data_IF_080510385747
#
_entry.id   IF_080510385747
#
_cell.length_a   1.000
_cell.length_b   1.000
_cell.length_c   1.000
_cell.angle_alpha   90.00
_cell.angle_beta   90.00
_cell.angle_gamma   90.00
#
_symmetry.space_group_name_H-M   'P 1'
#
loop_
_entity.id
_entity.type
_entity.pdbx_description
1 polymer ?
#
# COMPACT_ATOMS: atom_id res chain seq x y z
N UNK A 1 29.32 4.33 -8.35
CA UNK A 1 28.12 3.76 -6.94
C UNK A 1 26.53 3.56 -7.75
N UNK A 2 26.41 4.66 -8.47
CA UNK A 2 24.43 4.54 -9.38
C UNK A 2 24.05 3.37 -10.02
N UNK A 3 25.36 2.56 -10.40
CA UNK A 3 24.83 1.43 -10.66
C UNK A 3 25.03 0.38 -10.28
N UNK A 4 25.83 0.58 -9.10
CA UNK A 4 25.67 -0.63 -7.72
C UNK A 4 23.70 -0.63 -7.47
N UNK A 5 23.41 0.31 -6.78
CA UNK A 5 22.02 0.95 -6.40
C UNK A 5 21.16 -0.20 -7.70
N UNK A 6 21.42 0.33 -9.13
CA UNK A 6 20.39 0.31 -10.15
C UNK A 6 20.74 -1.40 -9.99
N UNK A 7 21.54 -2.52 -10.01
CA UNK A 7 21.77 -3.52 -10.26
C UNK A 7 20.64 -4.02 -9.10
N UNK A 8 20.68 -3.41 -7.75
CA UNK A 8 19.96 -3.94 -6.67
C UNK A 8 18.18 -3.81 -6.44
N UNK A 9 18.36 -2.29 -7.38
CA UNK A 9 16.61 -2.67 -7.64
C UNK A 9 16.28 -3.51 -8.18
N UNK A 10 16.84 -3.56 -9.27
CA UNK A 10 16.64 -5.08 -10.10
C UNK A 10 16.59 -6.21 -9.60
N UNK A 11 16.03 -6.67 -8.66
CA UNK A 11 15.73 -7.98 -7.87
C UNK A 11 14.38 -8.40 -8.30
N UNK A 12 14.49 -9.54 -8.26
CA UNK A 12 13.20 -10.95 -8.82
C UNK A 12 12.24 -10.71 -7.67
N UNK A 13 12.02 -9.99 -6.25
CA UNK A 13 11.01 -9.98 -5.27
C UNK A 13 10.56 -8.53 -5.55
N UNK A 14 10.92 -7.67 -6.09
CA UNK A 14 10.41 -6.55 -6.87
C UNK A 14 9.74 -6.60 -8.20
N UNK A 15 10.06 -7.40 -9.34
CA UNK A 15 9.25 -8.23 -10.03
C UNK A 15 8.08 -8.86 -9.79
N UNK A 16 8.28 -9.62 -8.80
CA UNK A 16 7.16 -10.64 -7.81
C UNK A 16 6.25 -9.40 -7.56
N UNK A 17 6.76 -8.49 -6.75
CA UNK A 17 6.00 -7.63 -6.02
C UNK A 17 4.87 -6.88 -6.86
N UNK A 18 6.14 -6.32 -8.60
CA UNK A 18 5.11 -5.62 -9.46
C UNK A 18 4.14 -6.34 -10.11
N UNK A 19 4.48 -8.30 -10.43
CA UNK A 19 3.79 -8.59 -11.44
C UNK A 19 2.34 -8.73 -10.70
N UNK A 20 2.49 -9.77 -8.86
CA UNK A 20 1.36 -10.13 -8.54
C UNK A 20 0.27 -8.43 -8.04
N UNK A 21 1.10 -7.38 -8.17
CA UNK A 21 -0.30 -6.25 -8.13
C UNK A 21 -0.37 -5.97 -9.03
N UNK A 22 -0.29 -6.30 -10.44
CA UNK A 22 -0.91 -5.87 -12.12
C UNK A 22 -1.85 -7.01 -12.42
N UNK A 23 -1.56 -8.00 -12.02
CA UNK A 23 -2.76 -9.44 -11.91
C UNK A 23 -3.93 -9.12 -11.26
N UNK A 24 -3.81 -8.60 -10.02
CA UNK A 24 -4.55 -7.92 -9.39
C UNK A 24 -5.68 -7.27 -9.85
N UNK A 25 -4.94 -5.77 -10.35
CA UNK A 25 -5.06 -4.95 -10.64
C UNK A 25 -6.24 -5.25 -12.02
N UNK A 26 -5.29 -6.06 -12.83
CA UNK A 26 -5.72 -6.93 -14.28
C UNK A 26 -7.16 -7.04 -14.06
N UNK A 27 -6.98 -8.22 -12.68
CA UNK A 27 -8.76 -9.52 -12.50
C UNK A 27 -9.75 -8.46 -11.81
N UNK A 28 -9.17 -7.48 -11.44
CA UNK A 28 -10.54 -5.93 -10.86
C UNK A 28 -11.01 -5.50 -11.90
N UNK A 29 -10.12 -5.36 -12.66
CA UNK A 29 -10.95 -4.85 -14.15
C UNK A 29 -11.79 -5.47 -14.70
N UNK A 30 -11.12 -6.50 -15.54
CA UNK A 30 -12.08 -7.94 -15.96
C UNK A 30 -13.34 -7.89 -15.20
N UNK A 31 -12.98 -8.10 -14.14
CA UNK A 31 -14.44 -8.84 -12.91
C UNK A 31 -15.62 -7.84 -12.58
N UNK A 32 -14.73 -5.97 -12.23
CA UNK A 32 -15.19 -5.25 -11.94
C UNK A 32 -15.95 -4.58 -13.11
N UNK A 33 -15.00 -3.28 -13.74
CA UNK A 33 -15.60 -2.11 -14.76
C UNK A 33 -15.91 -3.61 -16.32
N UNK A 34 -15.12 -4.21 -16.69
CA UNK A 34 -15.56 -5.11 -18.33
C UNK A 34 -16.85 -6.07 -18.03
N UNK A 35 -16.55 -6.62 -16.87
CA UNK A 35 -18.11 -7.33 -16.77
C UNK A 35 -18.84 -6.55 -16.52
N UNK A 36 -18.98 -5.19 -15.38
CA UNK A 36 -20.09 -4.75 -15.87
C UNK A 36 -20.50 -3.46 -16.72
N UNK A 37 -19.50 -3.38 -17.71
CA UNK A 37 -20.15 -2.42 -19.16
C UNK A 37 -20.52 -3.16 -19.89
N UNK A 38 -20.07 -4.95 -20.04
CA UNK A 38 -20.82 -5.85 -21.02
C UNK A 38 -22.40 -6.49 -20.76
N UNK A 39 -22.31 -6.99 -19.17
CA UNK A 39 -23.35 -7.67 -18.88
C UNK A 39 -24.20 -6.83 -17.83
N UNK A 40 -24.32 -5.84 -17.67
CA UNK A 40 -25.21 -5.15 -16.67
C UNK A 40 -25.42 -3.86 -17.40
N UNK A 41 -27.10 -3.63 -17.25
CA UNK A 41 -27.75 -2.70 -18.42
C UNK A 41 -27.82 -1.85 -17.13
N UNK A 42 -27.16 -0.83 -18.56
CA UNK A 42 -26.18 1.13 -18.00
C UNK A 42 -27.39 2.15 -17.45
N UNK A 43 -28.43 2.00 -17.35
CA UNK A 43 -29.06 2.24 -16.45
C UNK A 43 -28.89 2.99 -15.08
N UNK A 44 -27.75 2.40 -14.28
CA UNK A 44 -27.57 3.06 -12.80
C UNK A 44 -26.22 3.84 -13.00
N UNK A 45 -26.84 5.14 -12.93
CA UNK A 45 -26.08 6.41 -12.74
C UNK A 45 -25.40 6.25 -11.51
N UNK A 46 -24.70 5.16 -10.93
CA UNK A 46 -24.26 5.24 -9.44
C UNK A 46 -22.56 3.70 -10.27
N UNK A 47 -22.40 3.64 -11.64
CA UNK A 47 -20.97 3.37 -12.45
C UNK A 47 -20.27 4.04 -12.75
N UNK A 48 -19.18 4.30 -11.91
CA UNK A 48 -17.97 5.48 -12.64
C UNK A 48 -16.91 4.75 -12.22
N UNK A 49 -15.86 5.25 -12.79
CA UNK A 49 -14.63 5.09 -12.52
C UNK A 49 -14.16 5.05 -10.92
N UNK A 50 -14.95 6.38 -10.64
CA UNK A 50 -14.43 6.59 -9.41
C UNK A 50 -14.95 5.71 -7.99
N UNK A 51 -16.39 4.75 -8.47
CA UNK A 51 -16.95 3.66 -7.35
C UNK A 51 -16.41 2.16 -7.97
N UNK A 52 -15.55 2.16 -8.95
CA UNK A 52 -15.47 1.21 -9.43
C UNK A 52 -13.47 0.88 -9.56
N UNK A 53 -12.90 1.28 -9.25
CA UNK A 53 -11.36 1.68 -9.40
C UNK A 53 -11.25 1.02 -8.19
N UNK A 54 -9.93 0.18 -7.67
CA UNK A 54 -9.53 -1.05 -6.85
C UNK A 54 -9.69 -0.37 -5.47
N UNK A 55 -9.29 1.07 -5.01
CA UNK A 55 -10.23 1.17 -4.00
C UNK A 55 -11.20 1.43 -3.24
N UNK A 56 -11.91 1.85 -4.23
CA UNK A 56 -14.19 1.43 -4.07
C UNK A 56 -14.26 0.65 -4.40
N UNK A 57 -13.72 -0.25 -5.76
CA UNK A 57 -14.53 -1.42 -5.99
C UNK A 57 -15.21 -2.22 -5.25
N UNK A 58 -16.84 -1.68 -5.73
CA UNK A 58 -18.20 -2.21 -4.46
C UNK A 58 -18.76 -3.71 -5.89
N UNK A 59 -18.13 -3.94 -6.95
CA UNK A 59 -18.56 -5.13 -7.66
C UNK A 59 -17.92 -6.40 -7.12
N UNK A 60 -16.46 -6.11 -6.44
CA UNK A 60 -15.62 -7.18 -6.28
C UNK A 60 -14.63 -6.87 -5.44
N UNK A 61 -14.41 -7.76 -4.75
CA UNK A 61 -13.61 -8.54 -3.54
C UNK A 61 -12.20 -8.05 -3.50
N UNK A 62 -11.58 -7.77 -4.82
CA UNK A 62 -10.32 -7.78 -5.53
C UNK A 62 -9.28 -6.30 -4.42
N UNK A 63 -9.91 -5.01 -4.19
CA UNK A 63 -9.54 -4.78 -3.42
C UNK A 63 -9.11 -4.81 -2.06
N UNK A 64 -9.89 -5.77 -1.41
CA UNK A 64 -10.17 -5.90 -0.46
C UNK A 64 -8.85 -6.79 0.31
N UNK A 65 -9.05 -7.92 -1.25
CA UNK A 65 -7.68 -8.62 -1.44
C UNK A 65 -6.57 -8.35 -1.37
N UNK A 66 -6.09 -6.83 -1.70
CA UNK A 66 -4.96 -6.31 -2.76
C UNK A 66 -4.79 -5.70 -1.04
N UNK A 67 -5.44 -4.97 -0.46
CA UNK A 67 -5.19 -4.20 0.39
C UNK A 67 -4.93 -5.27 2.10
N UNK A 68 -5.57 -6.12 1.93
CA UNK A 68 -4.87 -7.38 3.09
C UNK A 68 -3.69 -7.92 2.59
N UNK A 69 -3.32 -8.42 1.36
CA UNK A 69 -1.67 -8.91 1.31
C UNK A 69 -0.88 -7.80 0.76
N UNK A 70 -1.11 -6.36 0.85
CA UNK A 70 -0.51 -5.15 0.49
C UNK A 70 0.81 -5.11 1.64
N UNK A 71 0.80 -5.27 2.83
CA UNK A 71 1.81 -5.18 3.86
C UNK A 71 3.28 -6.26 3.18
N UNK A 72 2.55 -7.55 3.03
CA UNK A 72 3.59 -8.50 2.30
C UNK A 72 4.38 -7.99 0.58
N UNK A 73 3.54 -7.38 -0.16
CA UNK A 73 4.02 -7.33 -1.14
C UNK A 73 5.02 -6.21 -1.52
N UNK A 74 4.27 -4.87 -0.39
CA UNK A 74 5.38 -4.17 0.04
C UNK A 74 6.85 -4.41 0.84
N UNK A 75 6.67 -5.43 1.57
CA UNK A 75 7.97 -6.06 2.24
C UNK A 75 8.89 -6.45 0.92
N UNK A 76 8.44 -7.12 -0.09
CA UNK A 76 9.07 -7.39 -1.38
C UNK A 76 9.67 -6.51 -2.04
N UNK A 77 9.64 -5.08 -2.24
CA UNK A 77 9.78 -4.17 -2.99
C UNK A 77 11.80 -3.99 -2.75
N UNK A 78 12.06 -3.91 -1.54
CA UNK A 78 13.11 -2.85 -0.95
C UNK A 78 13.90 -3.89 0.17
N UNK A 79 13.27 -4.26 1.03
CA UNK A 79 13.67 -4.77 2.34
C UNK A 79 14.17 -6.27 2.22
N UNK A 80 14.19 -6.98 0.94
CA UNK A 80 15.02 -7.76 0.63
C UNK A 80 16.39 -7.62 0.44
N UNK A 81 16.38 -6.16 0.25
CA UNK A 81 18.38 -5.94 -0.50
C UNK A 81 19.28 -6.14 0.34
N UNK A 82 18.84 -5.92 1.71
CA UNK A 82 19.77 -6.00 3.32
C UNK A 82 20.33 -7.20 3.34
N UNK A 83 18.79 -8.22 3.34
CA UNK A 83 18.86 -9.37 3.19
C UNK A 83 19.84 -10.10 2.43
N UNK A 84 19.43 -9.74 0.87
CA UNK A 84 20.32 -10.53 0.06
C UNK A 84 21.91 -10.31 0.24
N UNK A 85 22.26 -8.42 0.59
CA UNK A 85 23.32 -8.14 0.60
C UNK A 85 24.37 -8.86 1.72
N UNK A 86 23.51 -9.46 3.21
CA UNK A 86 24.20 -10.31 4.41
C UNK A 86 24.33 -11.51 3.64
N UNK A 87 23.86 -12.12 3.12
CA UNK A 87 23.60 -13.62 2.84
C UNK A 87 24.85 -13.80 1.94
N UNK A 88 25.06 -12.92 1.15
CA UNK A 88 25.90 -13.08 -0.21
C UNK A 88 26.98 -12.36 0.13
N UNK A 89 27.51 -11.99 1.03
CA UNK A 89 28.85 -11.41 1.61
C UNK A 89 28.94 -10.34 1.11
N UNK A 90 28.61 -9.67 0.58
CA UNK A 90 28.50 -8.11 -0.39
C UNK A 90 28.58 -7.06 0.32
N UNK A 91 28.61 -7.34 1.37
CA UNK A 91 28.23 -6.47 3.05
C UNK A 91 29.82 -5.96 3.04
N UNK A 92 30.84 -6.71 2.64
CA UNK A 92 32.38 -6.44 2.81
C UNK A 92 33.02 -5.89 1.89
N UNK A 93 32.04 -6.17 0.32
CA UNK A 93 32.65 -4.91 -0.73
C UNK A 93 32.12 -3.54 -0.81
N UNK A 94 30.95 -3.57 0.05
CA UNK A 94 30.46 -2.22 0.35
C UNK A 94 31.41 -1.01 1.23
N UNK A 95 31.82 -1.82 2.50
CA UNK A 95 32.73 -1.29 3.37
C UNK A 95 33.55 -0.72 3.14
N UNK A 96 34.15 -1.30 2.03
CA UNK A 96 35.42 -0.87 1.46
C UNK A 96 35.39 0.64 0.59
N UNK A 97 33.91 0.29 0.25
CA UNK A 97 33.24 1.62 -0.61
C UNK A 97 33.38 2.80 -0.53
N UNK A 98 32.13 2.61 1.16
CA UNK A 98 31.29 3.54 1.09
C UNK A 98 30.80 3.16 2.72
N UNK A 99 31.13 4.36 3.65
CA UNK A 99 30.53 5.04 4.81
C UNK A 99 29.40 3.88 5.33
N UNK A 100 29.13 3.36 6.36
CA UNK A 100 28.11 2.10 6.63
C UNK A 100 26.97 3.44 6.83
N UNK A 101 26.95 4.31 7.58
CA UNK A 101 25.84 5.68 7.58
C UNK A 101 25.00 6.14 6.58
N UNK A 102 26.22 6.24 5.63
CA UNK A 102 25.66 6.43 3.89
C UNK A 102 24.89 5.26 3.15
N UNK A 103 25.54 4.32 2.81
CA UNK A 103 24.40 2.90 3.26
C UNK A 103 22.69 2.82 3.62
N UNK A 104 23.06 2.52 4.95
CA UNK A 104 21.87 2.35 5.82
C UNK A 104 21.05 3.78 5.46
N UNK A 105 21.18 4.87 5.19
CA UNK A 105 20.53 5.95 4.97
C UNK A 105 20.06 6.16 3.16
N UNK A 106 20.45 5.45 2.04
CA UNK A 106 20.48 5.25 1.08
C UNK A 106 19.37 3.95 1.17
N UNK A 107 19.71 3.05 1.82
CA UNK A 107 18.82 1.72 1.79
C UNK A 107 17.56 1.64 2.56
N UNK A 108 16.87 2.91 3.36
CA UNK A 108 16.23 3.05 4.04
C UNK A 108 14.94 3.66 3.02
N UNK A 109 15.45 4.88 2.18
CA UNK A 109 15.30 5.85 1.15
C UNK A 109 15.09 4.85 0.21
N UNK A 110 15.37 3.71 -0.67
CA UNK A 110 15.11 3.27 -1.87
C UNK A 110 14.03 2.03 -1.39
N UNK A 111 14.26 1.69 -0.07
CA UNK A 111 13.12 0.54 0.39
C UNK A 111 11.51 1.29 0.38
N UNK A 112 11.49 2.66 1.03
CA UNK A 112 10.47 3.39 1.24
C UNK A 112 9.83 3.71 -0.38
N UNK A 113 10.61 4.35 -1.07
CA UNK A 113 10.08 5.07 -2.60
C UNK A 113 9.93 3.90 -3.19
N UNK A 114 10.86 2.56 -3.17
CA UNK A 114 10.42 1.51 -4.12
C UNK A 114 8.74 0.65 -4.34
N UNK A 115 8.74 0.42 -2.57
CA UNK A 115 7.07 0.31 -2.27
C UNK A 115 5.91 1.40 -2.37
N UNK A 116 6.77 2.92 -2.41
CA UNK A 116 5.48 4.02 -2.74
C UNK A 116 4.98 3.86 -4.34
N UNK A 117 6.71 3.92 -4.78
CA UNK A 117 5.78 4.26 -6.45
C UNK A 117 5.34 2.92 -6.82
N UNK A 118 5.64 1.53 -6.27
CA UNK A 118 5.01 0.17 -7.33
C UNK A 118 3.44 0.67 -6.99
N UNK A 119 3.11 0.95 -5.69
CA UNK A 119 2.00 0.67 -5.05
C UNK A 119 1.14 2.23 -5.86
N UNK A 120 1.31 3.30 -5.93
CA UNK A 120 1.62 4.36 -6.91
C UNK A 120 0.98 4.43 -8.08
N UNK A 121 1.68 3.56 -8.68
CA UNK A 121 1.59 3.49 -9.99
C UNK A 121 0.70 2.45 -10.72
N UNK A 122 0.60 0.98 -9.57
CA UNK A 122 -0.81 -0.26 -9.93
C UNK A 122 -1.92 0.52 -9.45
N UNK A 123 -2.43 1.24 -8.67
CA UNK A 123 -3.55 2.35 -8.78
C UNK A 123 -3.88 2.91 -9.43
N UNK A 124 -2.70 4.12 -9.89
CA UNK A 124 -3.19 4.68 -10.71
C UNK A 124 -3.66 4.17 -12.11
N UNK A 125 -2.51 2.93 -12.43
CA UNK A 125 -2.63 2.23 -14.00
C UNK A 125 -4.31 1.89 -13.57
N UNK A 126 -4.82 1.42 -12.79
CA UNK A 126 -6.20 0.79 -12.28
C UNK A 126 -7.15 1.82 -12.91
N UNK A 127 -6.92 2.79 -12.07
CA UNK A 127 -7.73 3.86 -11.94
C UNK A 127 -8.28 4.54 -13.87
N UNK A 128 -7.00 4.41 -14.31
CA UNK A 128 -6.70 4.82 -15.92
C UNK A 128 -7.72 3.76 -16.80
N UNK A 129 -7.41 2.72 -16.59
CA UNK A 129 -8.24 1.06 -17.13
C UNK A 129 -9.39 1.81 -17.01
N UNK A 130 -9.96 2.33 -15.86
CA UNK A 130 -11.83 2.28 -15.93
C UNK A 130 -12.34 3.27 -16.55
N UNK A 131 -11.09 4.50 -16.22
CA UNK A 131 -11.54 5.56 -17.08
C UNK A 131 -12.04 5.54 -18.82
N UNK A 132 -10.71 4.48 -18.82
CA UNK A 132 -11.03 4.03 -20.92
C UNK A 132 -12.79 3.00 -21.19
N UNK A 133 -13.02 2.35 -20.14
CA UNK A 133 -14.21 1.80 -20.06
C UNK A 133 -15.29 2.04 -19.59
N UNK A 134 -15.33 2.78 -18.79
CA UNK A 134 -16.42 3.11 -17.78
C UNK A 134 -17.00 5.02 -18.15
N UNK A 135 -18.05 5.71 -17.97
CA UNK A 135 -18.40 6.96 -18.50
C UNK A 135 -17.73 7.57 -17.15
N UNK A 136 -17.17 8.69 -17.50
CA UNK A 136 -16.35 9.35 -16.53
C UNK A 136 -17.63 10.67 -15.92
N UNK A 137 -18.66 10.36 -15.46
CA UNK A 137 -19.53 11.82 -15.11
C UNK A 137 -19.29 11.82 -13.17
N UNK A 138 -19.40 12.67 -12.76
CA UNK A 138 -19.07 12.90 -11.77
C UNK A 138 -20.46 12.49 -10.50
N UNK A 139 -19.80 11.61 -9.67
CA UNK A 139 -21.16 11.17 -8.24
C UNK A 139 -21.78 12.68 -8.02
N UNK A 140 -23.01 11.90 -8.12
CA UNK A 140 -24.43 12.75 -7.68
C UNK A 140 -24.96 12.11 -6.55
N UNK A 141 -24.76 13.10 -5.10
CA UNK A 141 -25.14 12.56 -3.89
C UNK A 141 -26.56 11.94 -4.03
N UNK A 142 -27.90 12.22 -4.64
CA UNK A 142 -29.30 12.27 -4.76
C UNK A 142 -29.37 10.77 -5.26
N UNK A 143 -28.57 10.40 -6.35
CA UNK A 143 -28.49 9.09 -6.49
C UNK A 143 -27.75 8.03 -6.26
N UNK A 144 -26.51 8.93 -5.65
CA UNK A 144 -25.37 7.95 -5.10
C UNK A 144 -25.97 7.06 -3.57
N UNK A 145 -27.45 7.34 -3.04
CA UNK A 145 -28.40 7.19 -1.87
C UNK A 145 -28.02 5.92 -1.46
N UNK A 146 -27.48 4.77 -2.16
CA UNK A 146 -27.11 3.16 -1.72
C UNK A 146 -25.80 3.35 -1.53
N UNK A 147 -25.22 4.12 -1.91
CA UNK A 147 -22.93 3.96 -1.58
C UNK A 147 -22.81 3.86 -0.20
N UNK A 148 -23.57 5.63 0.89
CA UNK A 148 -23.29 5.23 2.05
C UNK A 148 -22.10 6.26 2.22
N UNK A 149 -21.63 6.83 1.16
CA UNK A 149 -20.31 7.82 1.76
C UNK A 149 -21.29 8.74 2.57
N UNK A 150 -20.50 8.38 3.70
CA UNK A 150 -21.46 9.04 4.57
C UNK A 150 -20.70 9.78 5.66
N UNK A 151 -20.34 10.85 6.55
CA UNK A 151 -19.61 11.12 7.73
C UNK A 151 -18.97 9.89 8.79
N UNK A 152 -18.26 9.13 8.82
CA UNK A 152 -18.11 8.35 9.75
C UNK A 152 -17.15 7.39 9.17
N UNK A 153 -17.66 6.82 7.90
CA UNK A 153 -17.78 5.63 6.99
C UNK A 153 -16.40 5.72 5.83
N UNK A 154 -16.10 7.01 5.18
CA UNK A 154 -14.99 7.56 4.46
C UNK A 154 -14.65 9.27 4.82
N UNK A 155 -13.03 8.93 4.32
CA UNK A 155 -12.20 10.38 4.77
C UNK A 155 -13.11 11.38 4.18
N UNK A 156 -13.26 12.33 4.23
CA UNK A 156 -13.98 13.88 3.44
C UNK A 156 -15.08 13.56 2.57
N UNK A 157 -16.14 12.95 3.01
CA UNK A 157 -16.87 12.18 1.73
C UNK A 157 -17.45 13.94 0.77
N UNK A 158 -17.15 14.98 1.15
CA UNK A 158 -17.83 16.26 0.53
C UNK A 158 -17.19 15.98 -0.64
N UNK A 159 -15.46 15.61 -0.65
CA UNK A 159 -14.44 16.12 -1.98
C UNK A 159 -14.87 14.81 -2.75
N UNK A 160 -15.65 13.81 -2.36
CA UNK A 160 -15.75 12.68 -3.42
C UNK A 160 -17.23 13.02 -4.55
N UNK A 161 -17.70 14.31 -4.05
CA UNK A 161 -18.78 14.48 -4.62
C UNK A 161 -18.68 15.63 -5.80
N UNK A 162 -17.77 16.81 -4.74
CA UNK A 162 -17.25 18.08 -5.49
C UNK A 162 -15.92 18.38 -7.00
N UNK A 163 -15.16 16.98 -6.15
CA UNK A 163 -13.71 17.09 -6.68
C UNK A 163 -13.24 15.39 -6.71
N UNK A 164 -13.97 14.29 -7.92
CA UNK A 164 -13.80 13.21 -7.51
C UNK A 164 -12.66 12.30 -7.87
N UNK A 165 -11.48 12.83 -8.66
CA UNK A 165 -10.37 12.57 -9.23
C UNK A 165 -9.14 13.32 -7.81
N UNK A 166 -9.74 14.20 -7.00
CA UNK A 166 -8.90 14.90 -6.38
C UNK A 166 -8.78 13.63 -5.03
N UNK A 167 -10.13 13.45 -4.78
CA UNK A 167 -10.31 12.58 -3.63
C UNK A 167 -9.67 11.19 -3.77
N UNK A 168 -10.14 10.58 -5.07
CA UNK A 168 -9.22 9.24 -5.45
C UNK A 168 -8.17 9.26 -5.26
N UNK A 169 -6.88 10.60 -5.77
CA UNK A 169 -6.06 10.59 -5.63
C UNK A 169 -5.09 10.70 -3.83
N UNK A 170 -5.93 11.34 -3.36
CA UNK A 170 -6.10 11.01 -1.98
C UNK A 170 -5.74 9.75 -1.55
N UNK A 171 -6.61 9.17 -1.70
CA UNK A 171 -6.49 7.16 -1.55
C UNK A 171 -5.52 6.75 -1.94
N UNK A 172 -4.98 7.07 -2.82
CA UNK A 172 -3.74 6.58 -3.91
C UNK A 172 -2.73 6.59 -3.22
N UNK A 173 -2.20 8.23 -2.61
CA UNK A 173 -1.30 8.51 -1.84
C UNK A 173 -1.04 8.37 -0.46
N UNK A 174 -2.58 7.96 0.07
CA UNK A 174 -2.24 7.50 1.28
C UNK A 174 -1.70 6.01 1.47
N UNK A 175 -2.27 5.00 0.72
CA UNK A 175 -2.00 3.46 0.28
C UNK A 175 -0.72 3.53 0.27
N UNK A 176 0.14 4.86 -0.96
CA UNK A 176 1.84 4.60 -1.40
C UNK A 176 2.13 4.36 0.08
N UNK A 177 2.09 5.79 0.68
CA UNK A 177 2.20 5.79 1.96
C UNK A 177 2.78 4.97 2.94
N UNK A 178 1.59 4.21 3.32
CA UNK A 178 1.60 3.24 3.92
C UNK A 178 2.13 2.13 3.48
N UNK A 179 1.93 1.81 2.08
CA UNK A 179 3.35 0.63 1.55
C UNK A 179 4.84 1.24 1.89
N UNK A 180 4.95 1.96 1.77
CA UNK A 180 6.51 2.72 1.91
C UNK A 180 6.71 2.26 3.43
N UNK A 181 5.73 2.85 4.55
CA UNK A 181 6.13 2.47 5.54
C UNK A 181 6.38 0.82 6.04
N UNK A 182 5.43 -0.05 5.75
CA UNK A 182 5.23 -1.09 5.34
C UNK A 182 6.62 -2.02 5.11
N UNK A 183 7.28 -1.38 4.28
CA UNK A 183 8.62 -1.96 3.53
C UNK A 183 9.45 -1.33 4.64
N UNK A 184 9.69 -0.71 5.37
CA UNK A 184 10.48 0.02 5.98
C UNK A 184 10.41 -0.97 7.62
N UNK A 185 9.01 -1.02 7.78
CA UNK A 185 9.13 -1.70 9.26
C UNK A 185 9.69 -3.34 8.91
N UNK A 186 9.59 -3.73 7.78
CA UNK A 186 10.26 -4.98 7.39
C UNK A 186 11.62 -4.76 7.30
N UNK A 187 12.19 -4.00 6.73
CA UNK A 187 13.06 -3.62 6.64
C UNK A 187 14.24 -3.35 7.49
N UNK A 188 13.50 -2.81 8.58
CA UNK A 188 13.64 -2.36 10.34
C UNK A 188 14.21 -3.80 11.08
N UNK A 189 13.13 -5.00 10.75
CA UNK A 189 12.68 -6.32 11.76
C UNK A 189 13.79 -7.13 10.92
N UNK A 190 14.46 -7.29 9.74
CA UNK A 190 15.41 -7.61 9.40
C UNK A 190 16.91 -7.33 9.41
N UNK A 191 17.03 -6.04 10.76
CA UNK A 191 18.27 -6.16 10.94
C UNK A 191 18.50 -6.28 12.65
N UNK A 192 17.21 -7.26 13.03
CA UNK A 192 17.15 -7.95 14.06
C UNK A 192 17.04 -9.82 14.41
N UNK A 193 16.10 -10.14 12.74
CA UNK A 193 15.52 -11.40 12.91
C UNK A 193 16.46 -11.87 11.53
N UNK A 194 17.17 -12.96 11.55
CA UNK A 194 17.78 -13.37 10.16
C UNK A 194 17.20 -14.11 9.51
N UNK A 195 15.66 -14.84 10.03
CA UNK A 195 14.79 -15.48 8.97
C UNK A 195 14.28 -14.75 8.04
N UNK A 196 14.08 -13.91 6.83
CA UNK A 196 13.39 -13.26 5.83
C UNK A 196 11.96 -13.51 6.07
N UNK A 197 11.56 -15.14 5.62
CA UNK A 197 10.14 -15.40 5.83
C UNK A 197 9.34 -14.92 7.13
N UNK A 198 10.09 -14.91 8.31
CA UNK A 198 9.97 -14.44 9.91
C UNK A 198 9.69 -12.87 9.57
N UNK A 199 10.68 -12.70 8.93
CA UNK A 199 10.20 -11.07 8.96
C UNK A 199 9.28 -10.89 7.91
N UNK A 200 8.32 -10.94 6.73
CA UNK A 200 7.88 -10.47 5.81
C UNK A 200 6.63 -10.82 6.92
N UNK A 201 6.29 -12.19 7.46
CA UNK A 201 5.58 -12.36 8.11
C UNK A 201 4.89 -11.55 9.30
N UNK A 202 5.43 -11.05 10.24
CA UNK A 202 5.32 -10.54 11.03
C UNK A 202 4.89 -8.85 10.77
N UNK A 203 4.93 -8.16 9.54
CA UNK A 203 4.81 -6.99 9.31
C UNK A 203 2.98 -7.52 8.83
N UNK A 204 3.11 -8.47 7.86
CA UNK A 204 1.46 -9.35 7.62
C UNK A 204 0.43 -9.52 8.80
N UNK A 205 1.35 -9.92 9.88
CA UNK A 205 0.27 -11.03 11.32
C UNK A 205 0.13 -9.49 12.00
N UNK A 206 0.68 -8.37 12.13
CA UNK A 206 0.45 -7.27 12.59
C UNK A 206 -0.80 -6.48 12.14
N UNK A 207 -1.03 -6.40 10.93
CA UNK A 207 -2.21 -6.10 10.09
C UNK A 207 -3.15 -6.90 10.27
N UNK A 208 -3.20 -8.00 10.29
CA UNK A 208 -4.03 -9.59 10.39
C UNK A 208 -4.55 -9.11 11.90
N UNK A 209 -4.07 -8.95 13.22
CA UNK A 209 -4.42 -8.99 14.46
C UNK A 209 -5.52 -7.70 14.53
N UNK A 210 -4.61 -6.71 13.83
CA UNK A 210 -5.27 -5.49 13.69
C UNK A 210 -6.79 -5.41 13.55
N UNK A 211 -6.70 -5.84 12.09
CA UNK A 211 -8.46 -6.50 11.34
C UNK A 211 -9.14 -6.77 12.29
N UNK A 212 -8.98 -8.04 12.90
CA UNK A 212 -9.86 -9.14 13.70
C UNK A 212 -10.36 -8.22 15.14
N UNK A 213 -9.17 -6.78 15.25
CA UNK A 213 -9.75 -6.14 16.13
C UNK A 213 -10.24 -5.15 15.89
N UNK A 214 -10.04 -4.77 14.97
CA UNK A 214 -11.30 -3.71 14.40
C UNK A 214 -12.85 -4.28 13.90
N UNK A 215 -12.56 -5.38 13.76
CA UNK A 215 -13.99 -6.09 12.96
C UNK A 215 -14.98 -6.55 14.53
N UNK A 216 -13.97 -6.36 15.55
CA UNK A 216 -14.63 -7.25 16.64
C UNK A 216 -15.21 -6.01 17.85
N UNK A 217 -14.27 -4.84 17.15
CA UNK A 217 -15.04 -3.20 17.61
C UNK A 217 -15.65 -2.69 17.17
N UNK A 218 -16.04 -2.73 15.69
CA UNK A 218 -16.65 -1.96 14.58
C UNK A 218 -15.83 -0.64 14.34
N UNK A 219 -14.36 -0.60 14.48
CA UNK A 219 -13.26 0.25 14.03
C UNK A 219 -12.57 0.05 13.34
N UNK A 220 -12.36 1.36 12.63
CA UNK A 220 -11.51 1.20 11.09
C UNK A 220 -10.09 1.65 12.32
N UNK A 221 -9.66 0.46 12.87
CA UNK A 221 -7.89 0.71 13.58
C UNK A 221 -6.89 -0.07 12.84
N UNK A 222 -7.46 -0.58 11.60
CA UNK A 222 -5.98 -1.90 10.19
C UNK A 222 -6.33 -1.09 9.50
N UNK A 223 -4.78 -0.76 8.83
CA UNK A 223 -4.42 -0.18 7.61
C UNK A 223 -5.67 -0.39 6.25
N UNK A 224 -5.59 -1.88 6.33
CA UNK A 224 -6.91 -2.69 5.38
C UNK A 224 -8.19 -1.88 5.45
N UNK A 225 -8.25 -1.50 6.56
CA UNK A 225 -9.84 -1.15 7.11
C UNK A 225 -9.79 0.60 6.24
N UNK A 226 -9.18 1.48 6.55
CA UNK A 226 -9.25 2.90 6.14
C UNK A 226 -8.26 3.42 4.73
N UNK A 227 -7.23 2.06 4.45
CA UNK A 227 -7.17 2.41 2.47
C UNK A 227 -8.00 2.25 2.08
N UNK A 228 -9.09 1.02 2.12
CA UNK A 228 -9.75 1.49 0.95
C UNK A 228 -11.35 1.69 1.51
N UNK A 229 -11.88 2.69 0.61
CA UNK A 229 -13.13 2.84 0.97
C UNK A 229 -14.28 2.07 1.51
N UNK A 230 -14.19 1.40 2.29
CA UNK A 230 -15.32 0.88 2.97
C UNK A 230 -16.44 1.49 3.23
N UNK A 231 -17.43 0.51 3.27
CA UNK A 231 -18.88 0.53 3.66
C UNK A 231 -19.13 0.32 5.10
N UNK A 232 -18.28 -1.15 5.45
CA UNK A 232 -19.17 -1.99 6.58
C UNK A 232 -17.95 -2.06 7.99
N UNK A 233 -17.69 -0.58 8.09
CA UNK A 233 -16.47 -0.49 8.70
C UNK A 233 -16.63 0.73 9.40
N UNK A 234 -17.12 1.37 10.05
CA UNK A 234 -17.79 2.41 10.87
C UNK A 234 -16.36 3.27 11.74
N UNK A 235 -16.24 4.46 11.49
CA UNK A 235 -15.54 5.22 12.55
C UNK A 235 -14.07 5.50 12.12
N UNK A 236 -14.02 5.43 10.13
CA UNK A 236 -12.86 6.47 9.39
C UNK A 236 -12.39 7.80 9.93
N UNK A 237 -11.46 7.84 10.87
CA UNK A 237 -10.93 8.64 11.65
C UNK A 237 -9.44 9.17 11.00
N UNK A 238 -9.41 10.60 9.92
CA UNK A 238 -8.50 11.27 9.47
C UNK A 238 -7.44 11.76 10.71
N UNK A 239 -7.79 11.56 11.91
CA UNK A 239 -6.76 12.59 12.80
C UNK A 239 -6.36 10.95 13.44
N UNK A 240 -6.86 9.97 13.17
CA UNK A 240 -6.55 8.18 14.03
C UNK A 240 -5.52 7.77 12.76
N UNK A 241 -5.58 8.19 11.83
CA UNK A 241 -4.80 7.74 10.12
C UNK A 241 -3.23 8.61 10.38
N UNK A 242 -3.30 9.79 10.45
CA UNK A 242 -2.20 10.70 10.44
C UNK A 242 -1.72 10.35 12.15
N UNK A 243 -1.94 10.28 13.44
CA UNK A 243 -1.49 9.96 14.46
C UNK A 243 -0.93 8.25 14.38
N UNK A 244 -1.43 7.54 13.91
CA UNK A 244 -0.66 6.34 13.71
C UNK A 244 0.40 5.94 13.19
N UNK A 245 0.26 6.94 11.73
CA UNK A 245 0.94 7.07 10.64
C UNK A 245 2.76 7.65 11.27
N UNK A 246 1.99 8.92 12.06
CA UNK A 246 3.36 9.65 12.64
C UNK A 246 4.24 8.86 13.91
N UNK A 247 3.30 7.80 14.46
CA UNK A 247 3.88 7.18 15.82
C UNK A 247 4.16 5.43 15.00
N UNK A 248 4.22 5.28 14.30
CA UNK A 248 4.49 3.33 13.40
C UNK A 248 5.91 4.12 12.42
N UNK A 249 5.76 5.26 12.06
CA UNK A 249 6.87 5.45 11.21
C UNK A 249 7.99 6.64 12.63
N UNK A 250 7.88 7.01 13.42
CA UNK A 250 8.57 7.25 14.66
C UNK A 250 9.24 6.34 15.02
N UNK A 251 8.82 5.45 15.67
CA UNK A 251 9.20 4.12 16.23
C UNK A 251 9.67 3.17 15.41
N UNK A 252 9.32 3.32 14.14
CA UNK A 252 10.72 2.61 13.15
C UNK A 252 11.83 2.85 12.55
N UNK A 253 11.34 4.20 12.72
CA UNK A 253 12.98 5.03 12.79
C UNK A 253 13.75 5.04 14.05
N UNK A 254 13.32 5.36 14.76
CA UNK A 254 14.27 5.35 16.53
C UNK A 254 14.60 3.44 16.48
N UNK A 255 14.03 2.07 15.84
CA UNK A 255 14.22 1.00 15.91
C UNK A 255 15.31 0.87 14.87
N UNK A 256 14.57 1.05 13.37
CA UNK A 256 16.18 1.28 12.44
C UNK A 256 17.86 1.51 13.20
N UNK A 257 17.71 3.33 13.56
CA UNK A 257 19.31 3.70 13.98
C UNK A 257 19.56 3.20 14.88
N UNK A 258 18.39 1.97 16.04
CA UNK A 258 19.49 1.47 17.17
C UNK A 258 19.46 -0.43 16.42
N UNK A 259 19.32 -0.29 15.40
CA UNK A 259 19.24 -2.12 14.80
C UNK A 259 20.23 -1.51 14.08
N UNK A 260 20.69 -0.78 13.57
CA UNK A 260 21.89 0.01 12.66
C UNK A 260 22.99 -0.42 13.32
N UNK A 261 23.11 0.61 14.64
CA UNK A 261 24.44 0.84 15.52
C UNK A 261 24.79 -0.45 16.21
N UNK A 262 23.47 -1.09 16.61
CA UNK A 262 24.27 -2.32 17.66
C UNK A 262 24.42 -3.72 16.57
N UNK A 263 23.82 -3.91 15.80
CA UNK A 263 24.11 -5.13 15.18
C UNK A 263 24.66 -5.20 13.84
N UNK A 264 25.71 -3.79 13.49
CA UNK A 264 26.07 -3.59 12.35
C UNK A 264 27.28 -2.88 12.47
N UNK A 265 27.56 -1.86 12.76
CA UNK A 265 28.38 -0.94 13.21
C UNK A 265 29.57 -1.36 14.61
N UNK A 266 29.01 -2.07 15.38
CA UNK A 266 30.05 -2.89 16.24
C UNK A 266 29.93 -3.68 16.23
#
# INVERSE_FOLDING_TARGET
MHKFWIERIKNRNLIIFVSVSVLLVSLQFVFGAWKTMHFVNYDTVDITPYTQWLGSSHETNMGMLFYFVLPLLASLGGATIYNEDKKQGYFYLVYSKMSMRKYFTILILITFFLAFFVTSLVLFLNLVLNFMVLPAHNPIETLDVGLNFTYGNTLFPIFYYEHPLVYTSMYITMSALFSGLFAIITLTISLYIENFFVVISSVFLVQLVLMVIGFMTNNAIAPAHFLMERRDITNVSFFYIVLLYIFAFGATLLSYIMGVRKNVIN
#
